data_IF_539583456938
#
_entry.id   IF_539583456938
#
_cell.length_a   1.000
_cell.length_b   1.000
_cell.length_c   1.000
_cell.angle_alpha   90.00
_cell.angle_beta   90.00
_cell.angle_gamma   90.00
#
_symmetry.space_group_name_H-M   'P 1'
#
loop_
_entity.id
_entity.type
_entity.pdbx_description
1 polymer ?
#
# COMPACT_ATOMS: atom_id res chain seq x y z
N UNK A 1 20.33 -1.26 9.68
CA UNK A 1 19.74 -1.98 8.29
C UNK A 1 18.01 -1.95 8.90
N UNK A 2 16.89 -2.03 7.90
CA UNK A 2 15.81 -2.11 8.76
C UNK A 2 15.12 -3.79 8.12
N UNK A 3 14.94 -4.06 8.62
CA UNK A 3 14.30 -5.27 7.87
C UNK A 3 13.65 -5.35 7.17
N UNK A 4 12.94 -6.50 6.08
CA UNK A 4 11.56 -6.51 5.04
C UNK A 4 10.66 -5.55 5.75
N UNK A 5 10.15 -6.20 6.97
CA UNK A 5 8.53 -5.65 7.44
C UNK A 5 9.58 -4.05 7.39
N UNK A 6 10.33 -3.56 8.39
CA UNK A 6 10.29 -2.40 8.66
C UNK A 6 10.64 -1.44 7.41
N UNK A 7 11.30 -2.13 6.20
CA UNK A 7 11.23 -1.23 4.88
C UNK A 7 10.14 -1.45 4.18
N UNK A 8 9.18 -1.85 4.06
CA UNK A 8 7.79 -2.03 4.09
C UNK A 8 7.02 -1.34 4.92
N UNK A 9 7.15 -1.30 6.36
CA UNK A 9 6.57 -0.01 7.29
C UNK A 9 7.13 1.49 6.78
N UNK A 10 8.33 1.02 6.17
CA UNK A 10 8.64 2.76 5.47
C UNK A 10 7.93 3.39 4.75
N UNK A 11 7.26 1.91 3.76
CA UNK A 11 6.72 2.46 2.39
C UNK A 11 5.36 2.79 2.75
N UNK A 12 4.58 2.36 3.76
CA UNK A 12 3.53 2.62 4.65
C UNK A 12 3.23 3.65 4.72
N UNK A 13 4.48 4.10 5.69
CA UNK A 13 4.53 5.30 6.08
C UNK A 13 4.91 6.76 5.30
N UNK A 14 5.40 6.52 4.31
CA UNK A 14 5.79 7.58 3.34
C UNK A 14 4.63 7.64 2.67
N UNK A 15 3.44 6.76 2.45
CA UNK A 15 2.10 8.04 2.47
C UNK A 15 1.56 8.13 3.12
N UNK A 16 1.24 7.37 4.24
CA UNK A 16 0.73 8.12 5.78
C UNK A 16 1.14 9.33 5.72
N UNK A 17 2.20 9.73 6.00
CA UNK A 17 2.83 11.26 5.57
C UNK A 17 2.24 12.25 4.22
N UNK A 18 2.23 11.55 3.37
CA UNK A 18 0.99 12.43 2.61
C UNK A 18 -0.16 13.22 2.98
N UNK A 19 -0.75 11.76 3.78
CA UNK A 19 -2.41 11.85 4.33
C UNK A 19 -2.11 12.64 5.77
N UNK A 20 -1.52 12.16 6.21
CA UNK A 20 -1.90 13.31 7.76
C UNK A 20 -1.27 14.87 7.65
N UNK A 21 -0.51 14.49 6.84
CA UNK A 21 -0.07 16.67 6.62
C UNK A 21 -0.93 17.02 5.28
N UNK A 22 -2.17 16.41 5.14
CA UNK A 22 -3.31 16.99 4.09
C UNK A 22 -2.93 17.08 3.02
N UNK A 23 -2.42 16.10 2.16
CA UNK A 23 -1.84 16.17 1.00
C UNK A 23 -2.22 14.97 0.39
N UNK A 24 -2.62 14.14 0.75
CA UNK A 24 -3.30 12.69 0.46
C UNK A 24 -4.32 12.15 0.84
N UNK A 25 -5.29 11.73 0.71
CA UNK A 25 -6.41 10.87 1.37
C UNK A 25 -7.57 11.89 0.85
N UNK A 26 -8.87 12.01 1.54
CA UNK A 26 -10.24 12.06 1.19
C UNK A 26 -9.53 14.11 1.63
N UNK A 27 -10.09 14.34 0.42
CA UNK A 27 -10.31 16.28 0.44
C UNK A 27 -11.21 16.66 1.85
N UNK A 28 -12.06 16.20 2.25
CA UNK A 28 -12.91 16.96 3.25
C UNK A 28 -12.03 16.74 4.76
N UNK A 29 -10.67 15.98 4.78
CA UNK A 29 -10.18 16.39 6.04
C UNK A 29 -8.82 16.32 5.91
N UNK A 30 -8.08 16.90 5.02
CA UNK A 30 -7.02 17.86 4.42
C UNK A 30 -6.96 18.75 5.11
N UNK A 31 -7.32 20.22 5.16
CA UNK A 31 -6.82 21.26 6.06
C UNK A 31 -7.17 20.60 7.12
N UNK A 32 -8.08 20.00 8.04
CA UNK A 32 -8.23 19.69 9.61
C UNK A 32 -6.98 18.53 9.76
N UNK A 33 -6.58 17.84 8.91
CA UNK A 33 -5.20 17.27 9.26
C UNK A 33 -4.22 18.43 8.74
N UNK A 34 -3.78 18.86 8.01
CA UNK A 34 -2.98 19.78 7.70
C UNK A 34 -2.71 21.19 8.36
N UNK A 35 -3.58 21.30 9.61
CA UNK A 35 -3.70 21.86 10.46
C UNK A 35 -3.66 21.82 11.99
N UNK A 36 -3.38 20.39 11.54
CA UNK A 36 -3.57 20.11 13.52
C UNK A 36 -2.37 20.02 14.27
N UNK A 37 -2.19 20.32 15.40
CA UNK A 37 -1.00 21.16 16.27
C UNK A 37 0.20 21.58 15.22
N UNK A 38 -0.32 22.47 14.58
CA UNK A 38 0.22 23.08 13.62
C UNK A 38 1.22 24.63 14.67
N UNK A 39 0.78 25.13 15.47
CA UNK A 39 1.18 25.78 16.52
C UNK A 39 1.56 25.32 17.94
N UNK A 40 1.76 24.44 17.82
CA UNK A 40 2.27 23.22 19.26
C UNK A 40 4.08 23.86 19.49
N UNK A 41 4.08 23.92 20.73
CA UNK A 41 5.66 23.86 20.92
C UNK A 41 5.99 22.56 20.40
N UNK A 42 7.18 22.63 19.92
CA UNK A 42 8.47 21.53 19.78
C UNK A 42 9.05 21.28 20.77
N UNK A 43 8.24 20.68 22.21
CA UNK A 43 8.78 20.11 23.50
C UNK A 43 8.31 18.38 23.12
N UNK A 44 9.18 17.43 23.18
CA UNK A 44 8.84 16.53 23.07
C UNK A 44 8.81 15.61 24.50
N UNK A 45 8.86 16.57 25.88
CA UNK A 45 8.19 15.77 26.74
C UNK A 45 6.99 15.93 26.81
N UNK A 46 6.55 17.37 26.61
CA UNK A 46 5.11 18.03 26.69
C UNK A 46 4.37 17.09 25.73
N UNK A 47 4.48 16.91 24.37
CA UNK A 47 3.83 16.07 23.43
C UNK A 47 3.69 14.56 23.62
N UNK A 48 5.14 14.04 24.71
CA UNK A 48 4.95 12.24 25.13
C UNK A 48 3.71 12.10 26.26
N UNK A 49 3.87 13.64 27.28
CA UNK A 49 2.86 13.74 28.28
C UNK A 49 1.21 14.02 27.78
N UNK A 50 1.11 14.67 26.66
CA UNK A 50 -0.20 14.62 26.00
C UNK A 50 -0.90 13.18 25.78
N UNK A 51 0.36 12.62 25.13
CA UNK A 51 0.33 11.44 24.35
C UNK A 51 -0.44 10.48 25.81
N UNK A 52 0.77 10.39 26.36
CA UNK A 52 0.24 9.41 27.80
C UNK A 52 -0.65 9.42 28.54
N UNK A 53 -1.05 10.56 28.89
CA UNK A 53 -2.30 10.72 29.70
C UNK A 53 -3.73 10.34 28.91
N UNK A 54 -4.57 9.95 29.78
CA UNK A 54 -5.60 9.72 29.18
C UNK A 54 -6.66 10.56 28.98
N UNK A 55 -6.46 11.46 30.54
CA UNK A 55 -7.33 12.85 30.80
C UNK A 55 -7.50 13.80 29.69
N UNK A 56 -5.64 14.13 28.74
CA UNK A 56 -5.45 14.97 27.81
C UNK A 56 -6.25 14.79 26.71
N UNK A 57 -6.17 15.93 26.26
CA UNK A 57 -6.95 16.34 25.18
C UNK A 57 -6.09 15.61 23.68
N UNK A 58 -5.93 14.69 23.23
CA UNK A 58 -5.21 14.31 22.26
C UNK A 58 -5.52 14.42 21.16
N UNK A 59 -6.35 14.90 20.82
CA UNK A 59 -7.24 14.93 19.45
C UNK A 59 -6.55 16.72 19.03
N UNK A 60 -6.09 17.13 19.88
CA UNK A 60 -4.89 18.85 19.32
C UNK A 60 -3.87 18.77 18.87
N UNK A 61 -3.45 17.60 18.70
CA UNK A 61 -2.08 17.40 18.16
C UNK A 61 -2.11 15.99 17.10
N UNK A 62 -2.82 15.03 17.51
CA UNK A 62 -3.23 13.47 16.92
C UNK A 62 -4.29 13.67 15.51
N UNK A 63 -3.61 13.26 14.53
CA UNK A 63 -4.61 12.97 13.18
C UNK A 63 -4.72 11.42 13.50
N UNK A 64 -6.41 11.37 13.84
CA UNK A 64 -6.68 9.98 13.94
C UNK A 64 -8.02 9.93 13.83
N UNK A 65 -8.33 9.38 12.26
CA UNK A 65 -9.92 9.37 12.26
C UNK A 65 -10.19 8.05 11.52
N UNK A 66 -11.39 7.25 10.82
CA UNK A 66 -11.70 6.23 10.33
C UNK A 66 -11.14 6.25 8.78
N UNK A 67 -10.48 7.62 8.40
CA UNK A 67 -9.95 7.21 7.07
C UNK A 67 -8.40 7.24 7.01
N UNK A 68 -8.12 6.82 8.37
CA UNK A 68 -6.53 6.78 8.49
C UNK A 68 -6.61 5.39 9.47
N UNK A 69 -7.74 4.95 9.86
CA UNK A 69 -7.26 3.79 10.73
C UNK A 69 -6.76 2.05 10.16
N UNK A 70 -7.51 2.43 8.94
CA UNK A 70 -6.90 1.09 8.27
C UNK A 70 -5.05 1.02 7.99
N UNK A 71 -4.31 2.30 7.34
CA UNK A 71 -2.96 2.47 6.92
C UNK A 71 -2.55 2.38 8.16
N UNK A 72 -2.84 2.65 9.27
CA UNK A 72 -2.49 2.60 10.70
C UNK A 72 -2.47 1.01 11.32
N UNK A 73 -3.34 0.06 11.09
CA UNK A 73 -3.11 -0.79 11.39
C UNK A 73 -2.49 -1.72 10.20
N UNK A 74 -2.36 -1.66 9.21
CA UNK A 74 -1.19 -2.04 8.61
C UNK A 74 0.40 -1.45 8.67
N UNK A 75 0.68 -0.44 9.10
CA UNK A 75 1.74 0.14 9.65
C UNK A 75 2.27 -0.71 10.88
N UNK A 76 1.39 -0.78 11.96
CA UNK A 76 2.02 -1.14 12.70
C UNK A 76 1.82 -2.55 13.31
N UNK A 77 1.39 -2.72 12.42
CA UNK A 77 1.31 -4.80 12.14
C UNK A 77 2.82 -5.08 11.36
N UNK A 78 3.42 -4.42 10.65
CA UNK A 78 5.01 -4.47 10.02
C UNK A 78 5.87 -3.85 11.21
N UNK A 79 5.62 -3.05 11.33
CA UNK A 79 6.53 -1.86 12.68
C UNK A 79 5.48 -1.42 13.99
N UNK A 80 5.53 -2.78 14.84
CA UNK A 80 4.96 -2.49 15.71
C UNK A 80 5.03 -1.21 17.09
N UNK A 81 6.64 -0.89 16.82
CA UNK A 81 7.10 -0.12 17.39
C UNK A 81 6.75 1.56 17.00
N UNK A 82 6.18 1.63 16.34
CA UNK A 82 5.58 2.98 15.46
C UNK A 82 4.07 3.23 16.49
N UNK A 83 3.50 2.38 17.00
CA UNK A 83 2.75 2.29 17.61
C UNK A 83 2.82 3.08 19.53
N UNK A 84 1.82 3.81 19.48
CA UNK A 84 1.90 4.29 20.66
C UNK A 84 2.50 3.43 22.15
N UNK A 85 2.23 2.16 22.21
CA UNK A 85 2.63 1.23 23.19
C UNK A 85 4.13 0.35 22.95
N UNK A 86 4.50 0.77 21.49
CA UNK A 86 5.78 -0.10 21.18
C UNK A 86 5.75 -1.43 20.80
N UNK A 87 4.44 -1.79 20.50
CA UNK A 87 4.17 -3.30 21.13
C UNK A 87 4.34 -4.29 21.91
N UNK A 88 4.60 -3.26 23.00
CA UNK A 88 4.47 -3.85 24.77
C UNK A 88 2.59 -3.91 25.00
N UNK A 89 2.66 -5.26 25.76
CA UNK A 89 1.08 -5.48 26.62
C UNK A 89 0.52 -6.29 25.33
N UNK A 90 1.23 -7.20 24.44
CA UNK A 90 0.54 -7.92 23.77
C UNK A 90 -0.59 -7.14 22.63
N UNK A 91 -1.09 -5.96 22.34
CA UNK A 91 -1.83 -5.49 22.21
C UNK A 91 -0.88 -4.06 21.27
N UNK A 92 -1.64 -4.13 19.54
CA UNK A 92 -1.27 -3.09 18.96
C UNK A 92 -2.23 -2.35 19.09
N UNK A 93 -1.46 -0.81 19.45
CA UNK A 93 -2.34 0.57 19.43
C UNK A 93 -2.48 0.78 18.14
N UNK A 94 -3.82 1.11 18.08
CA UNK A 94 -4.30 1.74 16.93
C UNK A 94 -3.32 3.11 16.90
N UNK A 95 -3.42 3.47 17.59
CA UNK A 95 -2.63 5.25 17.79
C UNK A 95 -0.89 5.01 17.81
N UNK A 96 -0.26 6.16 16.75
CA UNK A 96 0.76 6.68 16.87
C UNK A 96 2.03 6.69 18.36
N UNK A 97 2.97 6.65 17.70
CA UNK A 97 3.82 6.74 19.53
C UNK A 97 4.10 8.14 19.07
N UNK A 98 4.86 8.96 20.44
CA UNK A 98 4.33 9.64 20.72
C UNK A 98 5.84 10.47 19.58
N UNK A 99 6.14 10.00 19.32
CA UNK A 99 7.56 10.44 18.52
C UNK A 99 7.09 10.35 17.19
N UNK A 100 6.39 9.63 16.44
CA UNK A 100 6.18 9.78 15.07
C UNK A 100 4.83 10.90 15.11
N UNK A 101 3.71 11.30 16.54
CA UNK A 101 2.86 12.43 16.75
C UNK A 101 4.23 13.55 16.46
N UNK A 102 5.37 13.54 17.22
CA UNK A 102 6.54 14.77 17.14
C UNK A 102 7.18 15.20 16.01
N UNK A 103 7.43 14.20 15.21
CA UNK A 103 7.93 14.38 14.03
C UNK A 103 6.76 14.93 13.02
N UNK A 104 5.91 14.03 13.16
CA UNK A 104 4.48 14.93 12.22
C UNK A 104 4.50 16.52 12.25
N UNK A 105 4.39 16.96 13.80
CA UNK A 105 4.40 18.29 14.00
C UNK A 105 5.41 18.80 13.58
N UNK A 106 6.74 18.97 13.82
CA UNK A 106 8.00 19.36 12.88
C UNK A 106 7.92 19.59 11.47
N UNK A 107 7.67 18.39 11.12
CA UNK A 107 7.35 18.02 9.05
C UNK A 107 6.13 19.06 9.09
N UNK A 108 5.08 19.37 9.79
CA UNK A 108 4.08 20.40 9.32
C UNK A 108 4.44 21.86 9.36
N UNK A 109 5.15 21.95 10.10
CA UNK A 109 5.49 23.17 11.07
C UNK A 109 6.60 23.60 9.87
N UNK A 110 7.74 22.64 9.22
CA UNK A 110 8.32 22.89 8.25
C UNK A 110 8.39 23.31 7.13
N UNK A 111 6.97 22.72 6.62
CA UNK A 111 6.26 22.77 5.66
C UNK A 111 5.41 24.01 5.27
N UNK A 112 4.79 24.50 6.39
CA UNK A 112 4.18 25.49 6.51
C UNK A 112 4.59 27.03 6.87
N UNK A 113 6.20 26.72 6.87
CA UNK A 113 6.97 28.17 6.79
C UNK A 113 7.86 28.21 5.39
N UNK A 114 7.80 27.12 5.01
CA UNK A 114 8.68 26.95 3.51
C UNK A 114 9.96 27.03 3.97
N UNK A 115 10.19 25.76 5.09
CA UNK A 115 11.26 25.54 5.11
C UNK A 115 12.17 24.25 5.05
N UNK A 116 13.35 24.26 4.36
CA UNK A 116 13.82 22.30 4.34
C UNK A 116 14.42 21.68 4.79
N UNK A 117 14.45 20.63 5.05
CA UNK A 117 15.75 19.92 5.79
C UNK A 117 16.63 19.42 5.10
N UNK A 118 17.99 19.41 5.28
CA UNK A 118 19.12 18.51 4.77
C UNK A 118 19.20 17.22 4.90
N UNK A 119 18.70 16.11 4.30
CA UNK A 119 18.70 15.05 5.02
C UNK A 119 20.27 14.12 5.17
N UNK A 120 21.00 14.74 4.07
CA UNK A 120 22.15 14.25 3.70
C UNK A 120 22.96 14.59 4.58
N UNK A 121 23.19 15.97 5.33
CA UNK A 121 23.60 16.82 6.31
C UNK A 121 23.12 16.17 7.64
N UNK A 122 21.84 15.46 7.78
CA UNK A 122 21.42 15.04 8.99
C UNK A 122 22.08 13.73 9.31
N UNK A 123 22.27 13.06 8.11
CA UNK A 123 22.71 11.38 8.59
C UNK A 123 24.28 11.45 8.40
N UNK A 124 24.98 12.39 8.00
CA UNK A 124 26.85 13.02 8.32
C UNK A 124 26.36 13.18 9.89
N UNK A 125 25.74 13.79 10.49
CA UNK A 125 25.68 14.34 12.00
C UNK A 125 24.82 13.16 13.01
N UNK A 126 24.78 11.69 12.85
CA UNK A 126 24.44 11.13 13.25
C UNK A 126 25.19 10.90 15.02
N UNK A 127 26.31 11.24 15.05
CA UNK A 127 26.04 11.76 16.73
C UNK A 127 25.99 12.55 17.07
N UNK A 128 25.70 13.55 16.43
CA UNK A 128 24.69 14.44 16.97
C UNK A 128 23.50 14.34 17.57
N UNK A 129 23.06 13.83 16.42
CA UNK A 129 21.39 13.58 16.85
C UNK A 129 21.38 12.01 17.82
N UNK A 130 21.98 11.90 18.15
CA UNK A 130 22.17 10.37 18.97
C UNK A 130 23.04 10.62 19.78
N UNK A 131 22.74 11.92 20.53
CA UNK A 131 23.62 11.96 21.91
C UNK A 131 22.95 12.97 22.53
N UNK A 132 22.60 13.03 23.28
CA UNK A 132 21.16 14.11 24.06
C UNK A 132 21.95 14.92 24.66
N UNK A 133 23.09 15.01 25.15
CA UNK A 133 24.02 16.13 25.71
C UNK A 133 25.06 17.40 24.79
N UNK A 134 24.81 16.34 23.36
CA UNK A 134 25.56 16.74 22.03
C UNK A 134 24.84 18.37 22.07
N UNK A 135 25.29 19.83 22.26
CA UNK A 135 25.41 20.80 21.59
C UNK A 135 25.55 21.24 20.51
N UNK A 136 23.96 21.80 19.22
CA UNK A 136 24.12 22.12 17.88
C UNK A 136 25.96 23.36 17.80
N UNK A 137 26.66 22.98 16.73
CA UNK A 137 27.42 24.42 16.50
C UNK A 137 26.38 24.97 15.58
N UNK A 138 26.90 26.79 15.56
CA UNK A 138 26.29 27.53 14.33
C UNK A 138 26.84 26.43 12.79
N UNK A 139 27.49 25.86 12.61
CA UNK A 139 27.85 24.85 11.23
C UNK A 139 26.62 23.81 11.09
N UNK A 140 26.43 23.08 12.29
CA UNK A 140 25.38 22.26 12.24
C UNK A 140 24.00 22.60 11.89
N UNK A 141 23.55 23.85 12.40
CA UNK A 141 22.09 24.80 12.24
C UNK A 141 22.57 25.17 10.16
N UNK A 142 23.64 25.63 10.50
CA UNK A 142 23.46 25.75 8.56
C UNK A 142 23.50 24.94 7.98
N UNK A 143 23.79 23.93 8.17
CA UNK A 143 24.31 22.91 7.26
C UNK A 143 23.54 22.00 7.51
N UNK A 144 22.59 21.73 8.48
CA UNK A 144 21.01 20.68 8.44
C UNK A 144 19.76 21.50 8.01
N UNK A 145 19.84 22.98 8.46
CA UNK A 145 18.86 23.67 7.42
C UNK A 145 17.48 23.42 8.86
N UNK A 146 18.19 22.70 10.36
CA UNK A 146 17.28 22.98 11.47
C UNK A 146 17.61 23.73 12.39
N UNK A 147 16.99 24.70 12.88
CA UNK A 147 17.29 25.79 14.03
C UNK A 147 17.41 24.72 15.50
N UNK A 148 18.06 25.48 16.63
CA UNK A 148 18.74 25.11 17.54
C UNK A 148 17.84 23.99 18.22
N UNK A 149 16.82 24.44 18.46
CA UNK A 149 15.57 24.02 19.47
C UNK A 149 14.95 22.65 18.13
N UNK A 150 14.59 22.72 17.41
CA UNK A 150 14.69 21.64 16.29
C UNK A 150 15.51 20.42 16.15
N UNK A 151 16.96 20.73 16.41
CA UNK A 151 18.30 19.73 16.74
C UNK A 151 17.84 19.26 17.83
N UNK A 152 18.10 19.73 19.11
CA UNK A 152 17.16 19.25 20.40
C UNK A 152 16.30 18.66 20.19
N UNK A 153 15.26 18.65 19.80
CA UNK A 153 13.60 17.93 19.64
C UNK A 153 14.21 16.62 18.61
N UNK A 154 15.10 16.95 18.20
CA UNK A 154 14.65 15.18 17.36
C UNK A 154 16.31 15.17 18.30
N UNK A 155 16.66 15.31 18.52
CA UNK A 155 17.98 14.32 19.84
C UNK A 155 17.07 13.97 20.68
N UNK A 156 15.75 14.66 20.94
CA UNK A 156 15.36 13.98 22.44
C UNK A 156 14.05 12.69 21.60
N UNK A 157 13.73 12.85 20.12
CA UNK A 157 12.84 11.83 19.87
C UNK A 157 13.92 10.48 19.74
N UNK A 158 15.37 10.75 18.63
CA UNK A 158 15.79 9.56 18.75
C UNK A 158 16.72 9.21 19.86
N UNK A 159 16.85 9.56 20.95
CA UNK A 159 17.44 8.67 22.40
C UNK A 159 16.06 8.13 22.39
N UNK A 160 14.80 9.16 22.54
CA UNK A 160 13.34 7.63 23.32
C UNK A 160 13.78 6.67 22.06
N UNK A 161 13.53 6.48 20.48
CA UNK A 161 13.61 5.71 19.78
C UNK A 161 14.59 5.85 18.76
N UNK A 162 15.67 5.13 18.91
CA UNK A 162 17.26 4.80 18.15
C UNK A 162 17.04 4.45 16.38
N UNK A 163 16.22 3.65 16.61
CA UNK A 163 15.53 3.39 15.00
C UNK A 163 14.92 4.05 14.06
N UNK A 164 14.55 4.93 14.49
CA UNK A 164 14.01 5.89 13.88
C UNK A 164 14.90 6.37 13.08
N UNK A 165 15.82 6.90 13.29
CA UNK A 165 16.96 7.67 12.76
C UNK A 165 17.41 6.47 11.45
N UNK A 166 17.56 5.17 11.54
CA UNK A 166 17.64 4.54 10.39
C UNK A 166 15.80 4.56 9.06
N UNK A 167 15.23 5.24 9.40
CA UNK A 167 14.29 5.34 8.48
C UNK A 167 14.06 6.43 7.28
N UNK A 168 15.64 8.32 7.95
CA UNK A 168 16.19 8.62 7.22
C UNK A 168 16.90 7.90 6.00
N UNK A 169 17.45 6.72 6.09
CA UNK A 169 17.86 6.21 4.77
C UNK A 169 17.02 5.40 3.88
N UNK A 170 16.22 5.82 4.24
CA UNK A 170 14.54 4.91 3.42
C UNK A 170 14.17 5.71 2.06
N UNK A 171 14.37 5.36 0.59
CA UNK A 171 14.22 6.40 -0.35
C UNK A 171 12.93 6.97 -0.47
N UNK A 172 12.16 5.78 0.00
CA UNK A 172 11.19 6.00 -0.25
C UNK A 172 9.88 6.89 0.23
N UNK A 173 10.30 7.06 2.21
CA UNK A 173 10.24 8.34 2.75
C UNK A 173 11.11 9.83 2.49
N UNK A 174 11.97 9.69 2.02
CA UNK A 174 12.45 10.48 1.56
C UNK A 174 12.12 11.61 0.19
N UNK A 175 11.86 10.44 -0.55
CA UNK A 175 11.52 10.94 -1.64
C UNK A 175 9.66 11.84 -1.89
N UNK A 176 9.07 11.36 -0.93
CA UNK A 176 7.39 11.68 -0.47
C UNK A 176 8.15 12.80 0.14
N UNK A 177 8.89 13.12 1.00
CA UNK A 177 9.24 14.72 1.68
C UNK A 177 9.73 15.36 0.63
N UNK A 178 10.17 15.00 -0.04
CA UNK A 178 11.00 15.88 -1.61
C UNK A 178 9.51 16.50 -2.18
N UNK A 179 8.51 15.60 -2.38
CA UNK A 179 7.28 16.10 -2.88
C UNK A 179 6.43 16.77 -2.28
N UNK A 180 6.66 16.66 -0.62
CA UNK A 180 6.03 17.76 0.15
C UNK A 180 6.55 18.71 0.23
N UNK A 181 8.08 19.05 -0.15
CA UNK A 181 8.27 20.23 0.14
C UNK A 181 9.45 20.62 1.48
N UNK A 182 9.36 19.33 1.93
CA UNK A 182 10.11 19.14 3.31
C UNK A 182 11.60 18.86 3.38
N UNK A 183 12.10 18.33 2.46
CA UNK A 183 13.58 18.16 1.94
C UNK A 183 14.38 18.51 0.89
N UNK A 184 15.28 19.53 0.91
CA UNK A 184 16.15 19.69 -0.27
C UNK A 184 16.91 18.42 -0.96
N UNK A 185 16.92 18.35 -2.29
CA UNK A 185 17.77 17.70 -3.03
C UNK A 185 19.54 18.10 -2.54
N UNK A 186 20.32 16.88 -2.29
CA UNK A 186 21.31 17.09 -2.39
C UNK A 186 21.87 15.74 -2.93
N UNK A 187 23.19 15.96 -3.44
CA UNK A 187 24.52 14.72 -4.17
C UNK A 187 24.06 13.16 -3.52
N UNK A 188 23.98 12.91 -1.84
CA UNK A 188 23.56 12.39 -0.92
C UNK A 188 21.90 11.82 -1.45
N UNK A 189 21.81 12.78 -1.11
CA UNK A 189 19.69 12.15 -1.25
C UNK A 189 19.55 11.51 -2.75
N UNK A 190 19.93 12.60 -3.48
CA UNK A 190 20.30 11.26 -5.33
C UNK A 190 20.91 10.30 -5.11
N UNK A 191 22.06 10.14 -4.98
CA UNK A 191 22.40 8.80 -4.68
C UNK A 191 21.76 7.93 -3.96
N UNK A 192 20.95 8.39 -3.06
CA UNK A 192 20.20 7.06 -2.14
C UNK A 192 18.70 6.87 -2.88
N UNK A 193 18.70 8.07 -3.49
CA UNK A 193 17.18 7.70 -4.80
C UNK A 193 17.82 6.78 -5.97
N UNK A 194 18.48 6.95 -6.31
CA UNK A 194 19.21 6.56 -7.76
C UNK A 194 19.55 4.79 -7.40
N UNK A 195 19.21 4.38 -6.17
CA UNK A 195 19.35 2.50 -5.79
C UNK A 195 17.94 2.31 -5.22
N UNK A 196 17.03 2.17 -5.26
CA UNK A 196 15.73 2.02 -4.72
C UNK A 196 16.07 0.48 -3.98
N UNK A 197 15.73 0.12 -2.72
CA UNK A 197 15.89 -0.91 -2.18
C UNK A 197 14.92 -1.66 -2.77
N UNK A 198 13.69 -1.44 -3.49
CA UNK A 198 12.85 -2.69 -3.64
C UNK A 198 13.51 -3.25 -4.98
N UNK A 199 13.36 -4.78 -4.65
CA UNK A 199 13.41 -5.52 -5.80
C UNK A 199 12.26 -5.48 -6.55
N UNK A 200 12.41 -5.06 -7.96
CA UNK A 200 10.86 -5.39 -9.16
C UNK A 200 10.72 -7.02 -8.88
N UNK A 201 8.95 -7.14 -7.66
CA UNK A 201 8.55 -8.22 -7.62
C UNK A 201 7.81 -8.41 -9.31
N UNK A 202 8.04 -9.74 -9.60
CA UNK A 202 7.02 -10.36 -10.93
C UNK A 202 5.41 -10.93 -10.52
N UNK A 203 4.72 -10.48 -11.33
CA UNK A 203 3.37 -11.74 -11.00
C UNK A 203 3.96 -12.81 -11.61
N UNK A 204 3.60 -14.11 -10.94
CA UNK A 204 3.62 -15.36 -11.52
C UNK A 204 2.28 -15.56 -11.65
N UNK A 205 2.07 -16.98 -12.67
CA UNK A 205 0.88 -17.50 -12.84
C UNK A 205 0.27 -18.34 -12.14
N UNK A 206 -0.91 -18.16 -11.80
CA UNK A 206 -0.96 -18.47 -10.50
C UNK A 206 -2.98 -19.61 -11.13
N UNK A 207 -3.38 -19.00 -11.89
CA UNK A 207 -4.67 -20.10 -12.60
C UNK A 207 -5.06 -19.75 -13.61
N UNK A 208 -5.35 -20.56 -14.81
CA UNK A 208 -5.48 -20.88 -15.97
C UNK A 208 -3.72 -20.18 -17.01
N UNK A 209 -4.42 -19.56 -18.05
CA UNK A 209 -3.68 -19.48 -18.62
C UNK A 209 -2.37 -20.06 -19.77
N UNK A 210 -3.25 -21.16 -20.64
CA UNK A 210 -2.27 -21.73 -21.61
C UNK A 210 -1.88 -20.97 -22.55
N UNK A 211 -3.00 -19.94 -23.32
CA UNK A 211 -2.28 -19.53 -24.21
C UNK A 211 -1.75 -18.05 -24.06
N UNK A 212 -0.89 -17.65 -24.98
CA UNK A 212 -0.54 -16.24 -25.80
C UNK A 212 -1.16 -15.16 -25.32
N UNK A 213 -2.00 -15.67 -25.92
CA UNK A 213 -3.27 -14.58 -26.69
C UNK A 213 -4.46 -14.85 -25.17
N UNK A 214 -4.45 -15.47 -24.47
CA UNK A 214 -5.28 -15.50 -23.19
C UNK A 214 -5.33 -13.99 -22.52
N UNK A 215 -6.39 -13.34 -21.86
CA UNK A 215 -6.92 -12.11 -21.42
C UNK A 215 -6.34 -12.55 -19.91
N UNK A 216 -5.28 -11.68 -19.76
CA UNK A 216 -4.44 -11.81 -18.45
C UNK A 216 -4.85 -10.48 -17.72
N UNK A 217 -5.44 -11.05 -15.72
CA UNK A 217 -5.79 -10.51 -14.60
C UNK A 217 -4.86 -10.31 -13.92
N UNK A 218 -4.46 -9.58 -13.35
CA UNK A 218 -3.31 -9.55 -12.16
C UNK A 218 -4.12 -9.64 -11.16
N UNK A 219 -4.03 -9.82 -9.76
CA UNK A 219 -3.81 -9.64 -8.60
C UNK A 219 -2.98 -9.00 -7.54
N UNK A 220 -2.76 -8.06 -7.06
CA UNK A 220 -1.75 -7.46 -6.66
C UNK A 220 -2.27 -7.03 -4.54
N UNK A 221 -1.79 -7.55 -4.26
CA UNK A 221 -1.93 -7.52 -2.71
C UNK A 221 -1.31 -5.83 -2.54
N UNK A 222 -1.92 -4.75 -1.91
CA UNK A 222 -1.64 -3.47 -1.40
C UNK A 222 -2.24 -3.30 -0.31
N UNK A 223 -1.44 -2.03 0.71
CA UNK A 223 -1.61 -1.86 1.90
C UNK A 223 -2.29 -3.05 2.89
N UNK A 224 -1.89 -4.20 3.20
CA UNK A 224 -2.48 -5.30 3.89
C UNK A 224 -1.43 -5.81 4.56
N UNK A 225 -2.19 -6.62 5.69
CA UNK A 225 -1.70 -7.04 6.74
C UNK A 225 -1.69 -8.78 6.37
N UNK A 226 -1.74 -9.19 5.52
CA UNK A 226 -2.24 -10.50 5.25
C UNK A 226 -0.59 -11.29 4.50
N UNK A 227 0.44 -10.93 5.42
CA UNK A 227 1.75 -11.11 5.21
C UNK A 227 2.41 -11.48 6.32
N UNK A 228 2.74 -12.72 6.32
CA UNK A 228 3.52 -12.73 7.63
C UNK A 228 5.51 -12.61 7.67
N UNK A 229 5.89 -12.30 8.34
CA UNK A 229 6.96 -11.46 8.11
C UNK A 229 8.67 -12.59 9.00
N UNK A 230 9.35 -12.61 7.90
CA UNK A 230 10.24 -13.76 8.16
C UNK A 230 12.01 -13.25 8.04
N UNK A 231 12.72 -14.14 8.56
CA UNK A 231 14.43 -14.04 8.27
C UNK A 231 14.44 -14.16 6.36
N UNK A 232 15.12 -13.50 5.21
CA UNK A 232 15.51 -13.55 4.15
C UNK A 232 16.20 -14.66 3.70
N UNK A 233 16.76 -14.99 4.95
CA UNK A 233 17.67 -16.56 4.84
C UNK A 233 17.04 -17.93 4.89
N UNK A 234 15.38 -17.62 5.14
CA UNK A 234 14.44 -18.32 5.32
C UNK A 234 13.71 -18.86 3.81
N UNK A 235 13.85 -19.72 3.03
CA UNK A 235 13.03 -20.10 2.01
C UNK A 235 11.66 -19.92 1.76
N UNK A 236 11.20 -19.86 3.20
CA UNK A 236 9.73 -20.10 3.60
C UNK A 236 9.19 -18.41 3.44
N UNK A 237 10.29 -17.96 3.46
CA UNK A 237 9.99 -16.09 3.17
C UNK A 237 10.52 -15.55 2.33
N UNK A 238 10.11 -15.71 0.58
CA UNK A 238 10.66 -15.25 -0.27
C UNK A 238 10.73 -13.52 -0.16
N UNK A 239 11.82 -12.85 -0.43
CA UNK A 239 11.38 -11.39 -0.20
C UNK A 239 11.79 -10.91 1.22
N UNK A 240 11.51 -11.83 2.42
CA UNK A 240 11.22 -11.62 3.56
C UNK A 240 9.63 -11.65 4.18
N UNK A 241 8.69 -12.29 3.29
CA UNK A 241 7.26 -12.31 3.68
C UNK A 241 6.97 -13.47 3.03
N UNK A 242 5.45 -14.24 3.82
CA UNK A 242 4.80 -15.04 3.47
C UNK A 242 3.20 -14.40 3.28
N UNK A 243 2.87 -14.98 2.41
CA UNK A 243 0.87 -14.79 2.03
C UNK A 243 0.32 -15.75 3.90
N UNK A 244 -0.09 -15.29 4.27
CA UNK A 244 -1.34 -16.00 5.27
C UNK A 244 -2.39 -16.87 4.52
N UNK A 245 -2.63 -17.67 5.24
CA UNK A 245 -3.63 -18.84 4.94
C UNK A 245 -4.52 -17.85 4.33
N UNK A 246 -5.07 -17.23 5.10
CA UNK A 246 -6.53 -16.20 5.08
C UNK A 246 -6.56 -15.38 3.77
N UNK A 247 -5.11 -14.73 3.68
CA UNK A 247 -4.70 -14.17 1.87
C UNK A 247 -5.23 -15.04 1.04
N UNK A 248 -4.71 -16.25 1.04
CA UNK A 248 -4.93 -17.03 -0.03
C UNK A 248 -6.31 -17.86 -0.25
N UNK A 249 -6.74 -17.76 0.51
CA UNK A 249 -7.99 -17.99 0.90
C UNK A 249 -8.83 -17.21 0.06
N UNK A 250 -8.96 -16.04 0.07
CA UNK A 250 -9.35 -14.53 -0.37
C UNK A 250 -9.50 -14.74 -2.03
N UNK A 251 -8.04 -14.67 -2.09
CA UNK A 251 -7.50 -14.96 -3.73
C UNK A 251 -8.42 -16.13 -4.63
N UNK A 252 -8.57 -17.60 -3.63
CA UNK A 252 -8.85 -18.46 -4.28
C UNK A 252 -10.47 -18.21 -4.73
N UNK A 253 -11.57 -17.70 -3.79
CA UNK A 253 -12.67 -17.00 -3.55
C UNK A 253 -13.60 -15.88 -4.96
N UNK A 254 -12.24 -15.14 -4.58
CA UNK A 254 -12.18 -13.87 -5.68
C UNK A 254 -11.94 -14.15 -7.20
N UNK A 255 -11.14 -15.88 -7.54
CA UNK A 255 -11.01 -16.52 -8.72
C UNK A 255 -12.52 -17.31 -8.43
N UNK A 256 -12.58 -18.13 -7.88
CA UNK A 256 -13.88 -18.56 -8.16
C UNK A 256 -14.94 -17.92 -8.43
N UNK A 257 -15.40 -16.65 -7.71
CA UNK A 257 -16.36 -15.44 -8.30
C UNK A 257 -16.45 -14.93 -9.76
N UNK A 258 -14.77 -14.85 -10.01
CA UNK A 258 -14.70 -14.00 -11.29
C UNK A 258 -15.25 -15.45 -12.22
N UNK A 259 -15.08 -16.78 -12.14
CA UNK A 259 -15.21 -17.80 -13.18
C UNK A 259 -16.42 -18.35 -12.91
N UNK A 260 -17.51 -18.09 -12.21
CA UNK A 260 -18.77 -18.00 -11.72
C UNK A 260 -19.27 -17.09 -12.31
N UNK A 261 -19.26 -15.78 -12.63
CA UNK A 261 -19.65 -14.81 -13.22
C UNK A 261 -19.72 -14.56 -14.46
N UNK A 262 -18.16 -15.12 -15.05
CA UNK A 262 -17.89 -15.43 -16.78
C UNK A 262 -18.57 -16.40 -16.83
N UNK A 263 -19.22 -17.76 -15.95
CA UNK A 263 -19.61 -18.53 -16.91
C UNK A 263 -21.38 -18.69 -17.08
N UNK A 264 -21.82 -17.34 -15.73
CA UNK A 264 -23.07 -16.75 -16.10
C UNK A 264 -23.13 -16.40 -17.47
N UNK A 265 -21.96 -15.14 -17.40
CA UNK A 265 -22.06 -13.96 -18.53
C UNK A 265 -21.89 -14.50 -20.24
N UNK A 266 -21.57 -16.01 -19.78
CA UNK A 266 -21.26 -16.53 -21.30
C UNK A 266 -22.67 -17.24 -21.82
N UNK A 267 -23.58 -18.04 -20.64
CA UNK A 267 -24.71 -18.81 -20.98
C UNK A 267 -26.14 -17.29 -21.41
N UNK A 268 -25.85 -16.35 -21.43
CA UNK A 268 -26.81 -15.07 -21.10
C UNK A 268 -26.64 -15.00 -22.49
N UNK A 269 -25.22 -15.10 -23.36
CA UNK A 269 -24.62 -14.69 -24.84
C UNK A 269 -25.06 -15.91 -26.31
N UNK A 270 -25.34 -17.15 -25.16
CA UNK A 270 -25.89 -18.39 -26.16
C UNK A 270 -26.65 -18.75 -25.45
N UNK A 271 -28.15 -18.17 -25.66
CA UNK A 271 -29.19 -18.59 -25.05
C UNK A 271 -29.44 -20.02 -25.70
N UNK A 272 -29.86 -21.14 -25.48
CA UNK A 272 -29.56 -22.49 -26.19
C UNK A 272 -30.75 -22.27 -27.40
N UNK A 273 -30.21 -22.07 -28.67
CA UNK A 273 -31.37 -22.23 -29.74
C UNK A 273 -31.08 -23.93 -29.95
N UNK A 274 -32.06 -24.65 -29.39
CA UNK A 274 -33.21 -25.93 -29.68
C UNK A 274 -32.07 -27.04 -29.03
N UNK A 275 -31.59 -27.38 -28.03
CA UNK A 275 -31.16 -28.65 -27.90
C UNK A 275 -32.53 -29.47 -27.96
N UNK A 276 -32.78 -30.24 -29.14
CA UNK A 276 -34.05 -31.64 -29.02
C UNK A 276 -33.20 -32.52 -27.84
N UNK A 277 -33.62 -33.39 -27.19
CA UNK A 277 -33.08 -34.57 -26.48
C UNK A 277 -31.19 -35.15 -26.39
N UNK A 278 -30.94 -35.01 -25.29
CA UNK A 278 -29.54 -36.17 -24.79
C UNK A 278 -28.74 -35.18 -25.47
N UNK A 279 -28.21 -34.22 -24.66
CA UNK A 279 -27.32 -33.22 -24.32
C UNK A 279 -26.90 -32.35 -23.26
N UNK A 280 -27.46 -33.17 -22.28
CA UNK A 280 -27.28 -32.10 -20.59
C UNK A 280 -26.43 -32.54 -19.89
N UNK A 281 -24.51 -33.45 -20.46
CA UNK A 281 -23.71 -33.87 -20.28
C UNK A 281 -22.37 -32.73 -20.62
N UNK A 282 -22.87 -31.68 -22.10
CA UNK A 282 -21.45 -31.11 -22.71
C UNK A 282 -21.49 -29.65 -22.28
N UNK A 283 -22.27 -29.67 -21.58
CA UNK A 283 -22.37 -27.77 -21.59
C UNK A 283 -20.99 -27.38 -20.26
N UNK A 284 -20.31 -27.88 -19.92
CA UNK A 284 -19.38 -27.28 -19.24
C UNK A 284 -17.89 -27.47 -19.71
N UNK A 285 -18.29 -28.63 -21.00
CA UNK A 285 -16.61 -28.68 -21.74
C UNK A 285 -16.40 -27.29 -22.24
N UNK A 286 -17.35 -26.30 -22.92
CA UNK A 286 -16.71 -25.38 -23.57
C UNK A 286 -15.94 -24.22 -22.87
N UNK A 287 -16.71 -24.05 -21.46
CA UNK A 287 -16.41 -23.06 -20.46
C UNK A 287 -15.17 -23.96 -19.54
N UNK A 288 -14.44 -25.18 -18.98
CA UNK A 288 -13.80 -25.12 -18.86
C UNK A 288 -12.19 -24.74 -20.20
N UNK A 289 -12.85 -24.97 -21.24
CA UNK A 289 -11.39 -24.83 -22.37
C UNK A 289 -11.19 -23.30 -22.35
N UNK A 290 -12.53 -22.61 -22.29
CA UNK A 290 -11.99 -20.52 -22.30
C UNK A 290 -11.36 -20.52 -21.03
N UNK A 291 -11.99 -20.83 -19.86
CA UNK A 291 -11.40 -20.73 -19.02
C UNK A 291 -9.87 -20.85 -19.01
N UNK A 292 -9.56 -22.09 -18.72
CA UNK A 292 -8.32 -22.62 -19.18
C UNK A 292 -7.06 -22.19 -20.55
N UNK A 293 -7.62 -22.05 -21.05
CA UNK A 293 -6.41 -21.42 -23.08
C UNK A 293 -6.79 -20.05 -22.79
N UNK A 294 -8.13 -19.64 -22.58
CA UNK A 294 -8.55 -18.26 -23.04
C UNK A 294 -8.50 -16.82 -21.60
N UNK A 295 -7.86 -17.53 -20.29
CA UNK A 295 -8.33 -16.54 -19.37
C UNK A 295 -6.67 -17.16 -18.74
N UNK A 296 -6.31 -15.86 -17.81
CA UNK A 296 -4.86 -16.03 -17.65
C UNK A 296 -5.21 -15.26 -16.06
N UNK A 297 -4.83 -15.58 -14.97
CA UNK A 297 -4.53 -15.30 -13.88
C UNK A 297 -3.52 -15.60 -13.01
N UNK A 298 -2.84 -13.97 -13.29
CA UNK A 298 -1.03 -13.17 -12.41
C UNK A 298 -1.43 -12.96 -10.70
N UNK A 299 -0.74 -13.67 -10.10
CA UNK A 299 -0.76 -13.39 -8.58
C UNK A 299 0.99 -12.19 -8.22
N UNK A 300 1.14 -11.76 -7.78
CA UNK A 300 1.87 -11.38 -6.71
C UNK A 300 1.51 -11.83 -4.82
N UNK A 301 2.71 -12.42 -4.61
CA UNK A 301 2.43 -13.40 -3.62
C UNK A 301 3.29 -13.21 -2.66
N UNK A 302 4.71 -12.15 -3.17
CA UNK A 302 6.03 -12.53 -2.80
C UNK A 302 6.31 -11.65 -1.65
N UNK A 303 5.39 -10.70 -1.80
CA UNK A 303 5.48 -9.31 -0.76
C UNK A 303 3.95 -8.46 -0.88
N UNK A 304 3.97 -7.26 0.02
CA UNK A 304 2.75 -6.51 0.10
C UNK A 304 3.34 -5.59 -0.87
N UNK A 305 2.42 -4.40 -1.46
CA UNK A 305 2.82 -3.63 -2.24
C UNK A 305 1.97 -2.16 -1.47
N UNK A 306 3.02 -0.63 -1.71
CA UNK A 306 1.89 0.24 -1.45
C UNK A 306 1.28 0.62 -2.89
N UNK A 307 0.56 0.31 -3.21
CA UNK A 307 -0.35 0.93 -4.63
C UNK A 307 -1.65 1.94 -3.80
N UNK A 308 -1.08 3.45 -3.79
CA UNK A 308 -1.96 4.75 -4.14
C UNK A 308 -2.25 4.91 -5.22
N UNK A 309 -3.23 6.24 -5.66
CA UNK A 309 -3.48 6.87 -6.98
C UNK A 309 -2.36 7.62 -7.61
N UNK A 310 -1.79 7.76 -6.91
CA UNK A 310 -0.62 8.59 -7.41
C UNK A 310 0.80 8.00 -8.03
N UNK A 311 0.61 6.57 -7.57
CA UNK A 311 1.92 5.96 -8.10
C UNK A 311 1.56 4.15 -8.56
N UNK A 312 0.04 4.04 -8.74
CA UNK A 312 -0.68 2.59 -9.16
C UNK A 312 0.06 2.85 -10.70
N UNK A 313 0.18 3.31 -11.64
CA UNK A 313 0.52 3.42 -12.71
C UNK A 313 1.78 2.45 -13.13
N UNK A 314 2.57 3.24 -12.46
CA UNK A 314 3.88 2.68 -12.51
C UNK A 314 4.33 1.61 -11.85
N UNK A 315 4.00 0.90 -10.40
CA UNK A 315 3.64 0.26 -9.58
C UNK A 315 3.32 -1.10 -10.75
N UNK A 316 2.14 -0.85 -11.49
CA UNK A 316 1.26 -1.99 -12.22
C UNK A 316 2.55 -2.41 -13.76
N UNK A 317 2.66 -1.51 -14.11
CA UNK A 317 3.71 -1.68 -15.14
C UNK A 317 4.94 -2.34 -14.53
N UNK A 318 5.69 -2.15 -13.55
CA UNK A 318 6.69 -2.80 -12.95
C UNK A 318 6.71 -4.41 -12.58
N UNK A 319 5.52 -3.90 -12.24
CA UNK A 319 4.76 -5.57 -11.18
C UNK A 319 4.07 -6.27 -12.16
N UNK A 320 3.71 -6.19 -13.22
CA UNK A 320 2.61 -7.12 -14.07
C UNK A 320 2.28 -6.49 -15.49
N UNK A 321 3.47 -5.96 -16.03
CA UNK A 321 3.21 -5.20 -17.44
C UNK A 321 2.51 -5.78 -18.57
N UNK A 322 1.98 -7.46 -18.48
CA UNK A 322 1.30 -7.83 -19.27
C UNK A 322 0.12 -8.39 -19.09
N UNK A 323 -0.32 -7.32 -17.65
CA UNK A 323 -1.83 -7.52 -17.35
C UNK A 323 -2.86 -6.76 -18.11
N UNK A 324 -3.93 -7.13 -18.72
CA UNK A 324 -4.99 -6.14 -19.44
C UNK A 324 -5.85 -5.81 -18.05
N UNK A 325 -5.66 -6.30 -17.20
CA UNK A 325 -6.93 -5.83 -15.65
C UNK A 325 -5.98 -5.92 -14.77
N UNK A 326 -6.12 -4.87 -13.72
CA UNK A 326 -5.34 -5.11 -12.28
C UNK A 326 -6.01 -4.86 -11.07
N UNK A 327 -6.61 -6.01 -10.53
CA UNK A 327 -7.08 -6.21 -9.49
C UNK A 327 -6.15 -6.03 -7.94
N UNK A 328 -6.30 -4.86 -7.22
CA UNK A 328 -5.53 -4.52 -6.47
C UNK A 328 -6.44 -4.78 -4.80
N UNK A 329 -6.38 -5.80 -4.35
CA UNK A 329 -6.82 -6.19 -2.84
C UNK A 329 -6.02 -5.40 -1.85
N UNK A 330 -6.91 -4.91 -0.88
CA UNK A 330 -6.43 -4.02 -0.02
C UNK A 330 -7.29 -4.76 1.23
N UNK A 331 -6.05 -4.11 2.40
CA UNK A 331 -6.29 -4.71 3.82
C UNK A 331 -7.92 -3.52 3.97
N UNK A 332 -8.55 -3.62 5.08
CA UNK A 332 -9.75 -3.05 5.87
C UNK A 332 -10.14 -2.05 5.65
N UNK A 333 -10.95 -1.29 5.20
CA UNK A 333 -11.08 0.05 4.86
C UNK A 333 -9.98 0.86 4.46
N UNK A 334 -9.15 0.28 3.99
CA UNK A 334 -8.40 1.19 3.04
C UNK A 334 -8.42 2.11 2.00
N UNK A 335 -9.27 1.73 1.73
CA UNK A 335 -10.30 2.58 0.49
C UNK A 335 -10.57 3.86 1.47
N UNK A 336 -10.69 4.55 2.22
CA UNK A 336 -11.05 5.47 2.80
C UNK A 336 -10.06 6.43 2.89
N UNK A 337 -8.59 6.28 3.03
CA UNK A 337 -7.39 7.18 3.27
C UNK A 337 -7.08 6.99 2.02
N UNK A 338 -7.14 6.40 0.52
CA UNK A 338 -7.01 6.37 -1.08
C UNK A 338 -7.90 7.37 -1.35
N UNK A 339 -8.98 7.83 -1.14
CA UNK A 339 -9.64 9.09 -1.94
C UNK A 339 -9.90 8.47 -3.36
N UNK A 340 -10.25 7.28 -4.01
CA UNK A 340 -10.36 6.51 -5.23
C UNK A 340 -11.30 7.92 -6.50
N UNK A 341 -10.76 8.45 -6.96
CA UNK A 341 -11.89 9.16 -8.07
C UNK A 341 -11.80 8.34 -8.93
N UNK A 342 -13.40 8.98 -9.96
CA UNK A 342 -13.88 7.68 -10.58
C UNK A 342 -12.90 7.78 -12.02
N UNK A 343 -12.04 8.81 -12.33
CA UNK A 343 -10.72 8.52 -13.39
C UNK A 343 -9.72 7.54 -12.89
N UNK A 344 -9.83 7.02 -11.91
CA UNK A 344 -8.68 6.47 -10.87
C UNK A 344 -8.56 4.85 -11.09
N UNK A 345 -10.39 3.99 -11.38
CA UNK A 345 -10.72 3.09 -11.25
C UNK A 345 -11.46 2.82 -12.58
N UNK A 346 -11.93 1.54 -12.44
CA UNK A 346 -12.03 0.92 -13.82
C UNK A 346 -14.30 1.41 -13.82
N UNK A 347 -14.53 2.04 -14.96
CA UNK A 347 -14.14 1.54 -16.10
C UNK A 347 -12.73 2.75 -16.67
N UNK A 348 -12.82 3.60 -16.18
CA UNK A 348 -11.84 4.66 -16.49
C UNK A 348 -10.61 4.18 -17.19
N UNK A 349 -10.27 3.63 -16.52
CA UNK A 349 -8.67 2.99 -16.21
C UNK A 349 -8.88 1.11 -16.04
N UNK A 350 -8.31 0.39 -16.54
CA UNK A 350 -8.16 -1.21 -16.14
C UNK A 350 -7.77 -1.31 -14.92
N UNK A 351 -8.00 -0.80 -13.79
CA UNK A 351 -8.29 -1.11 -12.28
C UNK A 351 -8.77 -1.74 -11.46
N UNK A 352 -9.12 -2.35 -10.60
CA UNK A 352 -10.18 -2.35 -9.22
C UNK A 352 -9.71 -2.40 -8.20
N UNK A 353 -9.93 -1.31 -6.93
CA UNK A 353 -9.57 -1.44 -5.96
C UNK A 353 -10.56 -2.86 -5.20
N UNK A 354 -9.86 -3.90 -4.09
CA UNK A 354 -11.21 -4.42 -3.75
C UNK A 354 -10.99 -4.39 -2.16
N UNK A 355 -11.68 -4.13 -1.14
CA UNK A 355 -11.37 -4.65 -0.23
C UNK A 355 -11.93 -6.42 0.03
N UNK A 356 -10.10 -6.92 1.27
CA UNK A 356 -9.97 -8.30 1.51
C UNK A 356 -11.70 -8.59 2.41
N UNK A 357 -11.92 -7.68 3.16
CA UNK A 357 -12.98 -7.96 4.01
C UNK A 357 -14.56 -7.95 3.42
N UNK A 358 -14.43 -7.63 2.01
CA UNK A 358 -15.99 -7.79 1.20
C UNK A 358 -15.76 -8.99 0.41
N UNK A 359 -14.33 -9.40 0.01
CA UNK A 359 -14.34 -10.77 -0.23
C UNK A 359 -14.70 -11.77 0.53
N UNK A 360 -14.49 -12.02 2.02
CA UNK A 360 -14.54 -12.54 2.65
C UNK A 360 -16.16 -12.73 3.49
N UNK A 361 -16.73 -11.32 3.06
CA UNK A 361 -18.34 -11.48 3.29
C UNK A 361 -19.24 -11.92 2.24
N UNK A 362 -18.99 -12.53 0.89
CA UNK A 362 -19.16 -12.24 -0.27
C UNK A 362 -19.89 -11.10 -0.70
N UNK A 363 -19.17 -9.81 -0.64
CA UNK A 363 -20.41 -8.77 -1.20
C UNK A 363 -18.98 -8.25 -2.31
N UNK A 364 -18.68 -9.58 -3.54
CA UNK A 364 -17.75 -8.76 -4.34
C UNK A 364 -19.11 -9.20 -5.45
N UNK A 365 -20.05 -9.65 -5.75
CA UNK A 365 -20.78 -9.73 -6.66
C UNK A 365 -20.54 -9.00 -8.20
N UNK A 366 -21.18 -7.31 -7.62
CA UNK A 366 -20.45 -6.57 -9.07
C UNK A 366 -19.56 -6.65 -9.39
N UNK A 367 -18.33 -6.79 -8.78
CA UNK A 367 -16.99 -6.54 -9.13
C UNK A 367 -16.76 -7.59 -10.23
N UNK A 368 -17.21 -8.89 -9.11
CA UNK A 368 -16.95 -9.89 -10.52
C UNK A 368 -18.03 -10.57 -11.89
N UNK A 369 -18.85 -9.97 -11.34
CA UNK A 369 -20.17 -9.34 -12.98
C UNK A 369 -18.95 -8.66 -13.68
N UNK A 370 -18.61 -7.28 -13.45
CA UNK A 370 -17.86 -6.22 -14.09
C UNK A 370 -16.72 -6.78 -15.27
N UNK A 371 -16.19 -7.48 -14.03
CA UNK A 371 -14.72 -8.57 -14.57
C UNK A 371 -14.68 -9.66 -15.65
N UNK A 372 -15.84 -10.48 -15.38
CA UNK A 372 -16.77 -11.14 -16.56
C UNK A 372 -16.81 -10.69 -17.80
N UNK A 373 -17.58 -9.70 -17.49
CA UNK A 373 -17.73 -8.62 -18.71
C UNK A 373 -17.18 -7.84 -19.66
N UNK A 374 -15.42 -7.54 -18.90
CA UNK A 374 -14.61 -7.18 -19.02
C UNK A 374 -13.55 -8.80 -20.06
N UNK A 375 -13.70 -9.53 -19.29
CA UNK A 375 -13.12 -10.99 -19.93
C UNK A 375 -13.91 -11.13 -20.92
N UNK A 376 -15.63 -11.15 -21.42
CA UNK A 376 -16.34 -11.82 -22.34
C UNK A 376 -15.81 -10.60 -23.61
N UNK A 377 -16.02 -9.56 -23.60
CA UNK A 377 -15.23 -8.78 -24.54
C UNK A 377 -14.41 -8.77 -25.27
N UNK A 378 -13.17 -9.10 -24.79
CA UNK A 378 -11.70 -9.57 -25.01
C UNK A 378 -11.65 -11.35 -25.66
N UNK A 379 -12.65 -11.86 -25.05
CA UNK A 379 -12.57 -13.09 -25.69
C UNK A 379 -12.79 -12.84 -27.41
N UNK A 380 -12.04 -13.71 -27.94
CA UNK A 380 -11.57 -13.46 -29.43
C UNK A 380 -12.72 -14.14 -30.02
N UNK A 381 -13.68 -13.50 -31.10
CA UNK A 381 -14.64 -14.45 -31.72
C UNK A 381 -14.17 -15.63 -32.84
N UNK A 382 -13.06 -15.60 -33.43
CA UNK A 382 -12.58 -16.79 -34.19
C UNK A 382 -11.29 -17.75 -32.70
N UNK A 383 -11.09 -17.67 -31.52
CA UNK A 383 -10.59 -18.79 -30.79
C UNK A 383 -11.42 -19.97 -31.88
N UNK A 384 -10.50 -21.06 -31.72
CA UNK A 384 -10.98 -22.25 -32.51
C UNK A 384 -11.72 -23.04 -31.71
N UNK A 385 -12.49 -22.51 -30.37
CA UNK A 385 -13.25 -23.08 -29.01
C UNK A 385 -14.23 -22.82 -29.00
N UNK A 386 -14.46 -21.39 -30.22
CA UNK A 386 -15.58 -20.43 -30.40
C UNK A 386 -16.32 -21.32 -31.79
N UNK A 387 -15.66 -21.15 -32.40
CA UNK A 387 -15.92 -21.50 -34.33
C UNK A 387 -16.37 -22.86 -33.96
N UNK A 388 -16.26 -23.58 -33.25
CA UNK A 388 -16.60 -25.31 -33.29
C UNK A 388 -17.81 -26.03 -33.12
N UNK A 389 -18.77 -25.04 -32.49
CA UNK A 389 -20.34 -24.83 -32.27
C UNK A 389 -20.90 -24.44 -33.66
N UNK A 390 -20.37 -24.01 -34.51
CA UNK A 390 -20.45 -23.05 -36.08
C UNK A 390 -20.65 -24.24 -37.05
N UNK A 391 -19.83 -25.16 -36.62
CA UNK A 391 -19.98 -26.71 -37.68
C UNK A 391 -20.03 -27.73 -37.00
N UNK A 392 -21.24 -28.15 -36.64
CA UNK A 392 -22.20 -29.11 -36.60
C UNK A 392 -23.07 -29.17 -36.79
N UNK A 393 -22.96 -30.36 -38.32
CA UNK A 393 -23.71 -30.53 -39.27
C UNK A 393 -25.80 -30.19 -39.01
#
# INVERSE_FOLDING_TARGET
MLTPAETYAAEVLSYMMQVVLGQAGNPKYREAWATRGLNSNLDFAMISGIMGDAAQKKNSLLVYDANILGLSEVLYYYNPKLNQFKGRHGRVSLYPSSEMVALRILLLQKRHRGERIFIGALLDRRKLLLDPDAVPSAMDVQATGLRPDEIKFLQDIFVSEPQLFAYLECPCLIDSLIHLGIVEEDARVNAMLSNPPNRIVRCRQYAAGSSPDAVKIAILPSLIHEFETGSRSDPAYTGGFRPTPFFMEMVDRLVDGIRESLQAALLTRFPSKEISGNAIASGNLPFERIWEEQVSILLEDERPLVIHPGNASDIEADTCPEADLVLILTGKDIYLSLDLEPGQVFPAVNRIYIDIMDIRRSQIDTVTEDIAIFIRERLSPGSTVLSMDQQAP
#
